data_IF_396642876581
#
_entry.id   IF_396642876581
#
_cell.length_a   1.000
_cell.length_b   1.000
_cell.length_c   1.000
_cell.angle_alpha   90.00
_cell.angle_beta   90.00
_cell.angle_gamma   90.00
#
_symmetry.space_group_name_H-M   'P 1'
#
loop_
_entity.id
_entity.type
_entity.pdbx_description
1 polymer ?
#
# COMPACT_ATOMS: atom_id res chain seq x y z
N UNK A 1 -26.72 -3.14 3.72
CA UNK A 1 -26.93 -4.31 4.06
C UNK A 1 -25.55 -5.57 3.53
N UNK A 2 -24.81 -5.42 4.50
CA UNK A 2 -23.32 -6.12 4.37
C UNK A 2 -23.41 -7.33 3.46
N UNK A 3 -22.53 -6.85 2.18
CA UNK A 3 -22.48 -8.30 1.18
C UNK A 3 -21.40 -9.41 1.97
N UNK A 4 -22.04 -10.09 2.02
CA UNK A 4 -20.86 -11.72 3.16
C UNK A 4 -21.16 -11.80 1.91
N UNK A 5 -19.64 -12.18 1.11
CA UNK A 5 -19.32 -13.10 0.14
C UNK A 5 -17.53 -12.95 -0.12
N UNK A 6 -17.19 -12.87 0.58
CA UNK A 6 -15.96 -12.61 0.60
C UNK A 6 -15.04 -14.25 1.33
N UNK A 7 -14.63 -15.42 0.22
CA UNK A 7 -13.87 -16.05 0.89
C UNK A 7 -12.92 -16.12 1.17
N UNK A 8 -12.37 -15.31 2.48
CA UNK A 8 -11.03 -15.77 3.17
C UNK A 8 -10.36 -16.56 3.06
N UNK A 9 -9.30 -16.67 2.75
CA UNK A 9 -8.09 -17.84 2.85
C UNK A 9 -7.67 -17.99 4.59
N UNK A 10 -8.37 -18.46 5.38
CA UNK A 10 -8.05 -18.53 6.52
C UNK A 10 -6.43 -18.97 6.43
N UNK A 11 -5.28 -18.56 7.02
CA UNK A 11 -4.41 -19.07 7.70
C UNK A 11 -4.23 -18.31 9.10
N UNK A 12 -4.59 -19.26 10.20
CA UNK A 12 -4.63 -18.71 11.49
C UNK A 12 -4.58 -19.76 12.34
N UNK A 13 -3.13 -19.93 12.84
CA UNK A 13 -3.38 -20.59 14.02
C UNK A 13 -3.19 -19.96 15.32
N UNK A 14 -4.44 -20.27 16.27
CA UNK A 14 -4.34 -19.82 17.72
C UNK A 14 -4.10 -20.28 18.48
N UNK A 15 -3.02 -20.25 19.50
CA UNK A 15 -2.38 -20.83 20.41
C UNK A 15 -3.68 -20.78 21.93
N UNK A 16 -4.27 -21.45 22.15
CA UNK A 16 -5.31 -21.91 23.19
C UNK A 16 -5.89 -23.21 22.80
N UNK A 17 -5.54 -24.90 23.18
CA UNK A 17 -6.39 -25.61 23.03
C UNK A 17 -7.27 -25.56 23.89
N UNK A 18 -8.64 -25.73 22.99
CA UNK A 18 -10.18 -26.07 24.37
C UNK A 18 -11.14 -24.56 24.07
N UNK A 19 -11.75 -24.75 22.76
CA UNK A 19 -12.89 -24.67 23.01
C UNK A 19 -13.71 -24.02 21.72
N UNK A 20 -14.11 -24.78 20.84
CA UNK A 20 -14.94 -24.14 19.25
C UNK A 20 -15.58 -25.52 18.44
N UNK A 21 -15.95 -26.76 19.83
CA UNK A 21 -16.53 -28.14 19.03
C UNK A 21 -17.65 -27.46 19.18
N UNK A 22 -18.67 -26.51 19.67
CA UNK A 22 -20.35 -26.73 19.68
C UNK A 22 -20.70 -25.60 18.69
N UNK A 23 -20.12 -24.81 17.93
CA UNK A 23 -21.29 -24.06 17.13
C UNK A 23 -21.04 -24.49 15.00
N UNK A 24 -20.15 -25.74 15.16
CA UNK A 24 -20.06 -26.03 13.66
C UNK A 24 -21.38 -26.80 12.76
N UNK A 25 -22.47 -26.66 13.66
CA UNK A 25 -23.96 -27.48 13.10
C UNK A 25 -24.82 -26.22 12.51
N UNK A 26 -24.41 -25.07 12.15
CA UNK A 26 -25.44 -24.80 11.30
C UNK A 26 -24.98 -23.93 10.03
N UNK A 27 -24.17 -23.70 9.45
CA UNK A 27 -23.62 -22.99 8.34
C UNK A 27 -23.36 -23.90 7.27
N UNK A 28 -23.52 -25.45 7.27
CA UNK A 28 -23.57 -26.42 6.28
C UNK A 28 -24.82 -26.48 5.91
N UNK A 29 -25.94 -25.96 5.23
CA UNK A 29 -26.41 -25.57 3.84
C UNK A 29 -26.15 -24.66 2.98
N UNK A 30 -25.31 -25.34 1.62
CA UNK A 30 -25.93 -24.91 0.37
C UNK A 30 -27.12 -24.87 -0.25
N UNK A 31 -27.73 -24.01 0.31
CA UNK A 31 -29.36 -23.92 0.06
C UNK A 31 -29.43 -23.97 -1.48
N UNK A 32 -29.88 -24.78 -2.46
CA UNK A 32 -30.87 -25.24 -3.50
C UNK A 32 -32.02 -24.65 -3.08
N UNK A 33 -32.16 -22.79 -3.07
CA UNK A 33 -33.57 -22.74 -3.62
C UNK A 33 -33.59 -22.33 -4.30
N UNK A 34 -34.43 -22.62 -5.27
CA UNK A 34 -35.15 -22.05 -6.55
C UNK A 34 -36.02 -20.57 -5.87
N UNK A 35 -35.61 -19.65 -6.06
CA UNK A 35 -36.53 -18.32 -5.73
C UNK A 35 -36.87 -17.35 -6.94
N UNK A 36 -38.19 -18.04 -7.38
CA UNK A 36 -38.92 -17.57 -8.65
C UNK A 36 -39.05 -15.78 -7.69
N UNK A 37 -38.12 -14.91 -7.95
CA UNK A 37 -39.36 -13.40 -7.82
C UNK A 37 -38.50 -12.30 -8.07
N UNK A 38 -38.85 -11.69 -8.82
CA UNK A 38 -38.19 -10.70 -10.03
C UNK A 38 -37.16 -9.68 -8.89
N UNK A 39 -35.41 -9.91 -8.64
CA UNK A 39 -34.84 -9.28 -8.32
C UNK A 39 -33.68 -8.79 -8.94
N UNK A 40 -33.71 -7.64 -10.23
CA UNK A 40 -33.19 -7.25 -11.12
C UNK A 40 -31.73 -6.73 -10.33
N UNK A 41 -31.56 -6.09 -9.47
CA UNK A 41 -30.40 -5.40 -9.06
C UNK A 41 -29.46 -6.40 -8.03
N UNK A 42 -29.73 -7.89 -8.06
CA UNK A 42 -29.00 -9.16 -7.36
C UNK A 42 -28.26 -9.87 -8.16
N UNK A 43 -28.40 -9.85 -9.67
CA UNK A 43 -27.57 -10.19 -11.02
C UNK A 43 -26.33 -9.92 -11.29
N UNK A 44 -25.75 -8.71 -10.66
CA UNK A 44 -24.82 -8.12 -11.69
C UNK A 44 -23.03 -8.84 -10.91
N UNK A 45 -23.36 -9.61 -9.61
CA UNK A 45 -22.20 -9.61 -8.62
C UNK A 45 -22.23 -11.29 -8.13
N UNK A 46 -23.37 -11.95 -8.48
CA UNK A 46 -23.80 -13.66 -8.39
C UNK A 46 -23.40 -14.30 -9.42
N UNK A 47 -21.99 -13.92 -10.88
CA UNK A 47 -21.86 -14.63 -11.73
C UNK A 47 -20.51 -14.62 -12.20
N UNK A 48 -19.33 -14.21 -11.14
CA UNK A 48 -17.79 -14.05 -11.25
C UNK A 48 -17.05 -15.34 -11.55
N UNK A 49 -15.57 -14.95 -11.57
CA UNK A 49 -15.05 -16.28 -11.83
C UNK A 49 -15.26 -17.33 -10.64
N UNK A 50 -15.23 -17.11 -9.51
CA UNK A 50 -15.28 -18.13 -8.47
C UNK A 50 -16.83 -18.59 -8.30
N UNK A 51 -17.63 -18.92 -9.11
CA UNK A 51 -18.58 -19.32 -9.67
C UNK A 51 -18.14 -20.55 -10.59
N UNK A 52 -17.20 -20.64 -11.42
CA UNK A 52 -16.30 -21.83 -12.35
C UNK A 52 -15.71 -22.59 -10.98
N UNK A 53 -15.59 -22.40 -9.82
CA UNK A 53 -14.64 -23.23 -8.98
C UNK A 53 -16.05 -24.36 -8.46
N UNK A 54 -15.55 -25.78 -9.34
CA UNK A 54 -17.13 -26.38 -8.78
C UNK A 54 -17.51 -27.35 -7.50
N UNK A 55 -15.75 -27.22 -6.66
CA UNK A 55 -16.26 -28.20 -5.22
C UNK A 55 -15.02 -27.24 -4.82
N UNK A 56 -15.35 -27.76 -3.35
CA UNK A 56 -13.90 -27.68 -1.96
C UNK A 56 -12.84 -28.44 -2.37
N UNK A 57 -12.68 -29.30 -3.19
CA UNK A 57 -11.25 -29.99 -3.09
C UNK A 57 -10.44 -29.06 -4.55
N UNK A 58 -11.32 -28.73 -5.52
CA UNK A 58 -10.88 -27.57 -6.58
C UNK A 58 -10.01 -26.33 -6.10
N UNK A 59 -11.11 -25.93 -4.72
CA UNK A 59 -10.66 -24.57 -3.95
C UNK A 59 -9.80 -24.92 -3.66
N UNK A 60 -9.32 -25.51 -2.80
CA UNK A 60 -8.01 -25.99 -2.00
C UNK A 60 -7.04 -26.16 -2.76
N UNK A 61 -7.14 -27.18 -4.10
CA UNK A 61 -5.85 -26.75 -4.85
C UNK A 61 -5.70 -25.42 -5.49
N UNK A 62 -6.93 -24.27 -5.45
CA UNK A 62 -6.59 -22.61 -6.31
C UNK A 62 -5.98 -22.34 -5.32
N UNK A 63 -6.71 -22.39 -3.82
CA UNK A 63 -5.80 -22.06 -2.58
C UNK A 63 -4.29 -22.51 -2.35
N UNK A 64 -3.96 -23.46 -2.78
CA UNK A 64 -2.56 -23.92 -2.26
C UNK A 64 -1.69 -23.35 -3.95
N UNK A 65 -2.24 -23.29 -4.59
CA UNK A 65 -1.70 -22.64 -6.24
C UNK A 65 -1.36 -21.19 -6.07
N UNK A 66 -2.22 -20.69 -5.68
CA UNK A 66 -2.06 -19.04 -5.30
C UNK A 66 -1.15 -19.17 -4.34
N UNK A 67 -0.98 -19.52 -3.23
CA UNK A 67 -0.16 -19.52 -1.86
C UNK A 67 1.46 -19.36 -2.76
N UNK A 68 1.76 -20.83 -3.23
CA UNK A 68 2.51 -21.07 -4.02
C UNK A 68 3.50 -20.21 -5.42
N UNK A 69 2.77 -19.36 -6.00
CA UNK A 69 2.74 -18.81 -6.79
C UNK A 69 3.00 -17.37 -6.16
N UNK A 70 2.49 -16.83 -4.72
CA UNK A 70 2.80 -15.43 -4.20
C UNK A 70 4.01 -15.60 -3.82
N UNK A 71 4.63 -16.75 -3.23
CA UNK A 71 5.95 -17.13 -2.58
C UNK A 71 6.90 -16.75 -4.07
N UNK A 72 6.79 -17.41 -5.35
CA UNK A 72 7.07 -17.45 -6.77
C UNK A 72 7.79 -15.96 -6.92
N UNK A 73 6.92 -15.10 -6.15
CA UNK A 73 6.71 -13.28 -6.92
C UNK A 73 7.11 -12.99 -5.86
N UNK A 74 7.25 -12.95 -4.35
CA UNK A 74 7.48 -12.36 -3.58
C UNK A 74 6.61 -11.33 -3.18
N UNK A 75 5.59 -11.94 -3.27
CA UNK A 75 3.97 -11.50 -2.45
C UNK A 75 3.82 -12.05 -1.49
N UNK A 76 4.59 -11.58 -0.05
CA UNK A 76 5.20 -12.01 0.87
C UNK A 76 4.62 -10.77 2.28
N UNK A 77 5.01 -10.92 3.54
CA UNK A 77 5.02 -10.22 4.44
C UNK A 77 6.14 -11.17 5.33
N UNK A 78 6.93 -10.52 6.72
CA UNK A 78 7.34 -11.13 7.58
C UNK A 78 5.92 -11.27 8.60
N UNK A 79 6.42 -12.81 9.03
CA UNK A 79 6.09 -13.59 10.46
C UNK A 79 6.64 -12.66 11.49
N UNK A 80 5.71 -11.97 12.27
CA UNK A 80 5.81 -11.71 13.98
C UNK A 80 6.62 -12.35 14.73
N UNK A 81 7.99 -11.89 15.17
CA UNK A 81 9.20 -11.93 15.90
C UNK A 81 10.18 -12.90 15.05
N UNK A 82 10.97 -11.82 14.76
CA UNK A 82 12.42 -11.84 13.66
C UNK A 82 12.65 -12.82 14.74
N UNK A 83 13.75 -13.72 14.63
CA UNK A 83 14.57 -13.78 16.18
C UNK A 83 15.63 -13.22 16.40
N UNK A 84 16.02 -13.10 17.74
CA UNK A 84 17.04 -12.60 18.61
C UNK A 84 18.51 -12.14 17.97
N UNK A 85 18.39 -11.30 17.24
CA UNK A 85 19.66 -11.20 15.74
C UNK A 85 19.52 -10.37 14.81
N UNK A 86 20.75 -9.81 14.37
CA UNK A 86 20.76 -8.97 13.27
C UNK A 86 20.16 -10.27 12.48
N UNK A 87 19.19 -10.04 11.85
CA UNK A 87 18.98 -10.24 10.11
C UNK A 87 19.67 -11.32 9.39
N UNK A 88 19.46 -13.02 9.84
CA UNK A 88 19.89 -13.87 8.49
C UNK A 88 18.89 -14.63 8.18
N UNK A 89 17.59 -15.25 8.56
CA UNK A 89 16.70 -15.80 8.26
C UNK A 89 15.09 -15.30 8.75
N UNK A 90 14.58 -14.55 7.98
CA UNK A 90 13.19 -13.94 8.43
C UNK A 90 12.29 -14.43 7.51
N UNK A 91 11.41 -15.46 8.74
CA UNK A 91 9.84 -16.05 7.94
C UNK A 91 9.19 -15.22 7.67
N UNK A 92 8.38 -15.49 6.09
CA UNK A 92 7.76 -15.21 5.85
C UNK A 92 6.67 -15.68 5.02
N UNK A 93 5.34 -15.24 5.12
CA UNK A 93 4.54 -15.88 4.00
C UNK A 93 3.57 -14.97 3.34
N UNK A 94 2.41 -14.99 2.52
CA UNK A 94 1.79 -14.49 1.85
C UNK A 94 0.82 -14.05 2.68
N UNK A 95 0.97 -12.23 2.58
CA UNK A 95 -0.32 -11.50 3.81
C UNK A 95 -1.69 -12.07 3.12
N UNK A 96 -2.84 -11.72 3.91
CA UNK A 96 -4.51 -12.12 3.41
C UNK A 96 -4.35 -11.69 2.19
N UNK A 97 -4.79 -12.37 1.14
CA UNK A 97 -4.78 -12.15 0.02
C UNK A 97 -6.68 -12.62 -0.80
N UNK A 98 -6.97 -12.45 -1.61
CA UNK A 98 -8.19 -12.28 -2.31
C UNK A 98 -8.10 -13.32 -3.27
N UNK A 99 -8.73 -14.53 -3.41
CA UNK A 99 -8.24 -15.53 -4.44
C UNK A 99 -8.34 -15.02 -5.83
N UNK A 100 -9.59 -14.48 -5.85
CA UNK A 100 -10.19 -14.56 -7.62
C UNK A 100 -10.19 -12.74 -7.36
N UNK A 101 -10.19 -12.16 -8.32
CA UNK A 101 -10.33 -10.32 -8.84
C UNK A 101 -11.62 -10.09 -8.47
N UNK A 102 -12.36 -8.87 -8.08
CA UNK A 102 -13.65 -8.29 -7.77
C UNK A 102 -14.24 -7.76 -8.90
N UNK A 103 -15.31 -8.30 -9.18
CA UNK A 103 -15.59 -7.73 -10.86
C UNK A 103 -15.64 -6.14 -10.32
N UNK A 104 -15.18 -5.07 -11.33
CA UNK A 104 -15.41 -3.61 -11.17
C UNK A 104 -15.87 -3.14 -12.50
N UNK A 105 -16.61 -2.37 -12.67
CA UNK A 105 -17.06 -1.52 -13.55
C UNK A 105 -15.82 -0.60 -14.83
N UNK A 106 -15.59 -1.10 -15.89
CA UNK A 106 -14.47 -0.29 -16.31
C UNK A 106 -14.70 0.89 -16.82
N UNK A 107 -15.91 1.69 -16.72
CA UNK A 107 -15.58 3.04 -16.83
C UNK A 107 -15.53 4.42 -15.10
N UNK A 108 -16.24 2.99 -14.49
CA UNK A 108 -15.35 3.97 -13.14
C UNK A 108 -14.16 3.50 -12.75
N UNK A 109 -13.44 2.69 -13.12
CA UNK A 109 -12.24 2.32 -13.19
C UNK A 109 -11.04 3.61 -13.76
N UNK A 110 -12.01 3.86 -15.40
CA UNK A 110 -10.91 4.77 -16.07
C UNK A 110 -11.36 6.19 -15.54
N UNK A 111 -12.21 6.28 -15.24
CA UNK A 111 -12.21 7.59 -14.15
C UNK A 111 -11.22 7.20 -13.17
N UNK A 112 -11.22 6.86 -12.27
CA UNK A 112 -10.46 6.68 -11.19
C UNK A 112 -8.60 6.85 -12.25
N UNK A 113 -8.28 6.16 -12.55
CA UNK A 113 -7.47 6.39 -13.46
C UNK A 113 -7.25 8.06 -13.91
N UNK A 114 -8.36 8.42 -15.00
CA UNK A 114 -7.85 9.74 -15.32
C UNK A 114 -7.90 10.85 -14.36
N UNK A 115 -8.24 11.07 -13.65
CA UNK A 115 -8.65 11.84 -12.11
C UNK A 115 -7.49 12.31 -11.43
N UNK A 116 -6.15 10.92 -11.44
CA UNK A 116 -5.53 11.08 -10.48
C UNK A 116 -4.41 11.91 -10.66
N UNK A 117 -4.16 12.67 -12.22
CA UNK A 117 -2.77 13.23 -12.55
C UNK A 117 -3.74 15.10 -11.68
N UNK A 118 -5.00 14.93 -11.97
CA UNK A 118 -5.51 16.16 -11.25
C UNK A 118 -5.61 16.28 -9.56
N UNK A 119 -6.11 15.21 -8.66
CA UNK A 119 -5.39 14.86 -7.55
C UNK A 119 -4.55 15.58 -7.21
N UNK A 120 -3.23 15.20 -7.79
CA UNK A 120 -1.94 14.83 -7.29
C UNK A 120 -1.28 16.11 -7.33
N UNK A 121 -1.98 17.19 -8.66
CA UNK A 121 -1.83 18.53 -8.65
C UNK A 121 -2.85 19.41 -7.57
N UNK A 122 -3.44 18.74 -7.06
CA UNK A 122 -4.51 19.42 -6.46
C UNK A 122 -4.09 19.55 -4.59
N UNK A 123 -3.51 18.80 -4.33
CA UNK A 123 -3.19 17.61 -3.12
C UNK A 123 -1.49 18.53 -3.01
N UNK A 124 -0.78 18.59 -3.74
CA UNK A 124 0.22 19.07 -4.21
C UNK A 124 0.53 20.73 -4.01
N UNK A 125 -0.37 21.25 -4.15
CA UNK A 125 -0.71 23.20 -4.46
C UNK A 125 -0.88 22.92 -3.19
N UNK A 126 -2.21 22.31 -2.35
CA UNK A 126 -2.76 22.56 -0.98
C UNK A 126 -1.35 22.32 -0.03
N UNK A 127 -0.84 21.43 -0.35
CA UNK A 127 0.68 20.57 0.89
C UNK A 127 1.75 21.96 0.72
N UNK A 128 1.47 22.73 -0.71
CA UNK A 128 2.48 23.91 -0.21
C UNK A 128 1.93 25.07 -0.17
N UNK A 129 0.60 25.27 0.10
CA UNK A 129 0.28 26.49 0.85
C UNK A 129 0.20 26.37 2.08
N UNK A 130 1.47 27.41 2.44
CA UNK A 130 1.61 27.43 4.34
C UNK A 130 0.39 27.53 4.78
N UNK A 131 -0.13 28.78 4.81
CA UNK A 131 -0.70 30.36 5.25
C UNK A 131 -2.17 29.06 5.53
N UNK A 132 -2.60 28.33 4.23
CA UNK A 132 -4.08 27.24 4.31
C UNK A 132 -4.01 26.68 5.42
N UNK A 133 -2.31 25.82 5.27
CA UNK A 133 -2.34 24.53 6.10
C UNK A 133 -2.78 25.31 7.40
N UNK A 134 -1.83 26.49 7.78
CA UNK A 134 -1.72 26.24 9.39
C UNK A 134 -3.35 26.84 9.70
N UNK A 135 -3.82 27.85 8.88
CA UNK A 135 -5.51 27.66 9.00
C UNK A 135 -6.09 26.81 9.09
N UNK A 136 -6.60 25.71 8.08
CA UNK A 136 -6.89 24.44 8.46
C UNK A 136 -7.16 23.60 9.40
N UNK A 137 -5.79 23.98 9.92
CA UNK A 137 -5.06 22.72 11.31
C UNK A 137 -5.03 23.68 12.32
N UNK A 138 -5.41 25.08 12.48
CA UNK A 138 -5.58 25.68 13.86
C UNK A 138 -6.58 24.87 14.81
N UNK A 139 -7.78 24.68 14.81
CA UNK A 139 -9.01 24.07 15.72
C UNK A 139 -8.71 23.03 15.74
N UNK A 140 -7.89 22.00 14.87
CA UNK A 140 -7.00 20.20 15.25
C UNK A 140 -6.26 20.18 16.32
N UNK A 141 -5.53 20.69 16.26
CA UNK A 141 -4.08 21.20 16.86
C UNK A 141 -4.46 21.52 18.52
N UNK A 142 -5.40 21.85 18.75
CA UNK A 142 -6.09 22.27 20.14
C UNK A 142 -6.41 20.94 20.93
N UNK A 143 -7.36 19.95 20.13
CA UNK A 143 -7.24 18.84 20.90
C UNK A 143 -6.74 17.32 20.22
N UNK A 144 -5.86 17.84 19.34
CA UNK A 144 -4.82 16.53 19.20
C UNK A 144 -3.50 16.86 19.05
N UNK A 145 -2.89 16.44 20.15
CA UNK A 145 -1.26 16.81 20.57
C UNK A 145 0.24 16.21 19.60
N UNK A 146 -0.31 15.17 18.91
CA UNK A 146 0.35 14.34 17.59
C UNK A 146 0.44 15.43 16.94
N UNK A 147 -0.81 15.92 16.39
CA UNK A 147 -0.92 16.73 14.80
C UNK A 147 -0.24 18.21 15.48
N UNK A 148 -0.33 18.51 16.10
CA UNK A 148 0.03 20.11 16.93
C UNK A 148 1.91 19.85 16.94
N UNK A 149 2.07 18.72 17.17
CA UNK A 149 3.53 18.60 16.76
C UNK A 149 4.16 18.65 15.51
N UNK A 150 3.66 17.55 14.52
CA UNK A 150 3.86 18.06 12.84
C UNK A 150 3.77 19.43 12.72
N UNK A 151 2.88 20.62 13.30
CA UNK A 151 2.42 21.62 13.16
C UNK A 151 3.26 22.42 13.75
N UNK A 152 4.23 22.70 14.69
CA UNK A 152 5.41 22.80 15.44
C UNK A 152 6.25 22.94 14.24
N UNK A 153 6.36 21.78 13.63
CA UNK A 153 7.65 21.22 13.11
C UNK A 153 7.36 21.92 11.33
N UNK A 154 6.31 22.11 11.31
CA UNK A 154 6.23 22.66 9.64
C UNK A 154 6.28 24.10 10.20
N UNK A 155 5.55 25.18 10.97
CA UNK A 155 6.43 26.23 11.47
C UNK A 155 8.03 26.52 11.55
N UNK A 156 8.47 25.86 12.01
CA UNK A 156 9.70 26.14 12.56
C UNK A 156 11.07 25.87 11.11
N UNK A 157 10.34 25.19 10.44
CA UNK A 157 10.99 24.81 9.06
C UNK A 157 10.64 26.11 8.09
N UNK A 158 9.11 26.63 8.45
CA UNK A 158 8.58 27.80 7.52
C UNK A 158 9.73 29.22 7.71
N UNK A 159 9.74 29.16 8.98
CA UNK A 159 10.21 30.37 9.66
C UNK A 159 11.94 30.33 9.51
N UNK A 160 12.65 29.33 9.70
CA UNK A 160 14.12 28.57 9.17
C UNK A 160 14.25 29.09 8.09
N UNK A 161 13.27 29.39 6.85
CA UNK A 161 13.09 29.14 5.21
C UNK A 161 13.99 28.55 4.91
N UNK A 162 12.59 28.18 3.72
CA UNK A 162 13.06 26.54 2.93
C UNK A 162 14.23 26.97 1.82
N UNK A 163 14.73 25.77 2.43
CA UNK A 163 16.34 25.75 2.03
C UNK A 163 16.31 24.31 0.87
N UNK A 164 15.20 23.47 0.67
CA UNK A 164 15.04 22.55 -0.88
C UNK A 164 13.90 22.86 -1.30
N UNK A 165 14.40 23.26 -2.63
CA UNK A 165 12.68 23.88 -3.11
C UNK A 165 11.95 22.61 -4.04
N UNK A 166 12.58 21.10 -3.87
CA UNK A 166 12.30 20.31 -4.44
C UNK A 166 11.54 19.18 -4.05
N UNK A 167 10.35 19.05 -4.05
CA UNK A 167 9.22 17.90 -3.24
C UNK A 167 8.97 16.81 -4.41
N UNK A 168 9.39 15.64 -3.68
CA UNK A 168 8.58 14.29 -4.22
C UNK A 168 7.12 13.83 -3.32
N UNK A 169 6.22 14.06 -4.11
CA UNK A 169 5.08 13.46 -3.26
C UNK A 169 4.68 12.02 -3.89
N UNK A 170 4.47 10.96 -2.93
CA UNK A 170 3.71 10.21 -3.20
C UNK A 170 2.75 10.17 -2.83
N UNK A 171 1.65 9.55 -3.48
CA UNK A 171 0.05 9.93 -2.93
C UNK A 171 -1.08 8.81 -3.78
N UNK A 172 -1.86 8.35 -2.93
CA UNK A 172 -3.01 7.20 -3.31
C UNK A 172 -4.08 7.79 -2.69
N UNK A 173 -4.96 7.66 -4.41
CA UNK A 173 -6.54 7.99 -3.50
C UNK A 173 -7.23 7.00 -3.73
N UNK A 174 -8.17 6.44 -2.41
CA UNK A 174 -8.60 5.50 -2.57
C UNK A 174 -10.82 5.61 -2.47
N UNK A 175 -10.44 5.15 -3.68
CA UNK A 175 -12.25 5.00 -3.80
C UNK A 175 -13.10 3.83 -3.92
N UNK A 176 -14.69 4.38 -3.97
CA UNK A 176 -15.47 3.02 -3.60
C UNK A 176 -16.31 3.27 -4.54
N UNK A 177 -17.10 1.98 -5.56
CA UNK A 177 -18.12 2.31 -6.21
C UNK A 177 -19.53 2.37 -5.56
N UNK A 178 -20.42 3.44 -5.38
CA UNK A 178 -21.39 3.64 -4.48
C UNK A 178 -22.47 3.56 -5.85
N UNK A 179 -23.67 2.34 -5.27
CA UNK A 179 -24.98 2.22 -6.44
C UNK A 179 -26.05 2.84 -5.49
N UNK A 180 -26.75 3.94 -5.88
CA UNK A 180 -28.05 4.60 -5.37
C UNK A 180 -29.54 4.24 -6.49
N UNK A 181 -29.80 3.38 -5.63
CA UNK A 181 -30.85 2.20 -6.64
C UNK A 181 -32.26 3.47 -6.50
N UNK A 182 -32.20 4.76 -5.76
CA UNK A 182 -33.05 5.76 -5.95
C UNK A 182 -32.87 6.65 -7.74
N UNK A 183 -32.20 6.36 -8.52
CA UNK A 183 -31.23 7.30 -9.49
C UNK A 183 -32.60 6.79 -10.58
N UNK A 184 -33.22 5.91 -10.63
CA UNK A 184 -33.69 5.19 -11.82
C UNK A 184 -33.95 3.95 -11.91
N UNK A 185 -34.48 3.30 -12.51
CA UNK A 185 -34.80 1.60 -12.34
C UNK A 185 -33.93 0.40 -12.19
N UNK A 186 -32.70 1.13 -12.84
CA UNK A 186 -31.47 -0.11 -12.17
C UNK A 186 -30.42 0.34 -11.42
N UNK A 187 -31.11 2.14 -11.04
CA UNK A 187 -30.13 2.49 -10.21
C UNK A 187 -28.78 3.17 -10.56
N UNK A 188 -27.86 4.02 -10.11
CA UNK A 188 -26.93 4.77 -10.90
C UNK A 188 -25.59 4.23 -10.14
N UNK A 189 -24.19 4.01 -10.76
CA UNK A 189 -23.11 3.56 -10.10
C UNK A 189 -22.55 4.72 -9.78
N UNK A 190 -21.54 5.23 -9.03
CA UNK A 190 -20.53 6.58 -9.15
C UNK A 190 -19.20 6.05 -8.50
N UNK A 191 -18.33 6.56 -8.83
CA UNK A 191 -17.25 6.77 -8.49
C UNK A 191 -16.80 7.59 -6.55
N UNK A 192 -16.87 6.79 -5.68
CA UNK A 192 -16.59 8.00 -4.60
C UNK A 192 -15.42 7.88 -4.08
N UNK A 193 -14.32 8.91 -4.04
CA UNK A 193 -13.27 8.80 -2.87
C UNK A 193 -13.51 9.05 -1.48
N UNK A 194 -13.04 8.08 -1.42
CA UNK A 194 -13.36 7.59 0.17
C UNK A 194 -12.11 8.32 1.02
N UNK A 195 -11.03 8.29 0.92
CA UNK A 195 -10.05 8.76 1.49
C UNK A 195 -8.51 9.57 0.65
N UNK A 196 -7.93 9.88 1.11
CA UNK A 196 -6.64 10.47 0.66
C UNK A 196 -5.33 10.24 1.33
N UNK A 197 -4.36 9.51 0.85
CA UNK A 197 -3.10 8.61 1.51
C UNK A 197 -1.69 9.56 0.52
N UNK A 198 -1.00 10.35 2.22
CA UNK A 198 0.13 11.01 1.50
C UNK A 198 0.93 10.53 2.26
N UNK A 199 2.45 10.70 2.11
CA UNK A 199 3.08 10.22 2.96
C UNK A 199 3.56 8.14 3.13
N UNK A 200 3.89 7.42 4.28
CA UNK A 200 3.85 6.32 3.96
C UNK A 200 2.86 5.38 3.48
N UNK A 201 2.81 5.12 2.22
CA UNK A 201 1.67 4.80 1.48
C UNK A 201 1.77 2.92 1.42
N UNK A 202 1.49 2.10 2.04
CA UNK A 202 1.55 1.08 2.45
C UNK A 202 0.35 0.29 1.00
N UNK A 203 0.75 -0.22 0.28
CA UNK A 203 -0.07 -0.88 -1.11
C UNK A 203 0.21 -0.96 -2.18
N UNK A 204 0.74 -0.10 -2.61
CA UNK A 204 1.65 -0.29 -4.01
C UNK A 204 2.64 -0.82 -4.06
N UNK A 205 3.23 -1.55 -3.08
CA UNK A 205 4.03 -3.13 -3.61
C UNK A 205 3.22 -4.43 -3.40
N UNK A 206 2.52 -4.02 -2.27
CA UNK A 206 1.41 -5.44 -2.80
C UNK A 206 0.43 -5.34 -4.15
N UNK A 207 -0.32 -4.34 -3.90
CA UNK A 207 -1.30 -4.28 -5.61
C UNK A 207 -0.37 -4.50 -6.82
N UNK A 208 0.91 -4.35 -6.82
CA UNK A 208 1.98 -4.69 -8.17
C UNK A 208 1.75 -6.37 -8.27
N UNK A 209 2.08 -6.83 -7.18
CA UNK A 209 2.40 -8.50 -7.08
C UNK A 209 0.81 -9.44 -6.92
N UNK A 210 -0.28 -8.74 -6.21
CA UNK A 210 -1.64 -9.49 -5.81
C UNK A 210 -2.07 -9.30 -7.62
N UNK A 211 -1.94 -7.92 -8.29
CA UNK A 211 -2.61 -7.98 -9.90
C UNK A 211 -1.61 -9.61 -10.90
N UNK A 212 -0.23 -9.79 -9.99
CA UNK A 212 0.04 -10.56 -11.41
C UNK A 212 -0.35 -11.86 -10.76
N UNK A 213 -0.71 -12.12 -9.46
CA UNK A 213 -1.01 -13.17 -8.64
C UNK A 213 -2.94 -13.45 -9.37
N UNK A 214 -3.64 -12.31 -9.32
CA UNK A 214 -5.04 -12.92 -10.31
C UNK A 214 -4.62 -12.67 -11.50
N UNK A 215 -4.33 -12.65 -12.20
CA UNK A 215 -3.29 -12.69 -13.95
C UNK A 215 -3.42 -14.64 -14.13
N UNK A 216 -2.53 -14.74 -13.00
CA UNK A 216 -1.87 -16.47 -12.66
C UNK A 216 -2.91 -17.30 -12.55
N UNK A 217 -4.21 -17.10 -11.85
CA UNK A 217 -4.94 -17.62 -11.04
C UNK A 217 -6.54 -17.41 -12.07
N UNK A 218 -6.65 -16.61 -12.92
CA UNK A 218 -7.38 -16.45 -14.09
C UNK A 218 -7.10 -17.25 -15.38
N UNK A 219 -5.55 -16.87 -15.47
CA UNK A 219 -4.81 -18.03 -16.81
C UNK A 219 -5.65 -19.70 -15.86
N UNK A 220 -4.68 -20.04 -14.72
CA UNK A 220 -5.27 -21.43 -14.06
C UNK A 220 -6.50 -21.91 -14.50
N UNK A 221 -7.58 -21.13 -14.13
CA UNK A 221 -9.00 -21.49 -14.29
C UNK A 221 -8.97 -21.86 -15.56
N UNK A 222 -9.00 -20.45 -16.51
CA UNK A 222 -9.16 -20.78 -18.03
C UNK A 222 -8.30 -22.27 -18.47
N UNK A 223 -6.98 -22.02 -17.75
CA UNK A 223 -6.50 -23.82 -18.13
C UNK A 223 -7.25 -24.89 -17.63
N UNK A 224 -7.49 -24.65 -16.67
CA UNK A 224 -8.66 -26.07 -16.03
C UNK A 224 -10.26 -26.38 -16.93
N UNK A 225 -10.49 -24.92 -16.83
CA UNK A 225 -12.05 -25.22 -17.90
C UNK A 225 -11.85 -25.10 -19.13
N UNK A 226 -10.82 -25.34 -20.36
CA UNK A 226 -10.83 -25.50 -21.59
C UNK A 226 -11.17 -24.13 -22.05
N UNK A 227 -10.87 -22.93 -21.28
CA UNK A 227 -11.36 -21.42 -21.78
C UNK A 227 -12.98 -21.27 -21.73
N UNK A 228 -13.87 -22.12 -20.92
CA UNK A 228 -14.93 -22.13 -20.88
C UNK A 228 -15.42 -21.86 -19.02
N UNK A 229 -16.34 -21.33 -18.74
CA UNK A 229 -17.23 -20.37 -19.25
C UNK A 229 -16.85 -19.12 -20.25
N UNK A 230 -17.42 -18.66 -20.99
CA UNK A 230 -17.11 -16.90 -21.80
C UNK A 230 -16.40 -15.83 -20.86
N UNK A 231 -17.13 -15.82 -19.30
CA UNK A 231 -16.34 -15.01 -18.57
C UNK A 231 -14.75 -15.23 -18.34
N UNK A 232 -14.15 -16.22 -18.64
CA UNK A 232 -13.09 -16.17 -18.03
C UNK A 232 -11.98 -15.75 -18.87
N UNK A 233 -12.72 -16.15 -20.59
CA UNK A 233 -12.16 -15.57 -21.72
C UNK A 233 -12.05 -13.85 -21.57
N UNK A 234 -12.97 -13.12 -20.81
CA UNK A 234 -13.06 -11.33 -20.28
C UNK A 234 -12.98 -11.09 -19.57
N UNK A 235 -12.21 -11.91 -18.43
CA UNK A 235 -12.06 -11.52 -17.17
C UNK A 235 -10.54 -11.57 -17.05
N UNK A 236 -10.27 -10.21 -16.80
CA UNK A 236 -8.74 -9.74 -16.74
C UNK A 236 -8.29 -8.59 -15.54
N UNK A 237 -7.79 -8.97 -14.92
CA UNK A 237 -6.90 -8.01 -13.65
C UNK A 237 -5.60 -7.33 -14.63
N UNK A 238 -5.67 -5.86 -14.27
CA UNK A 238 -5.02 -4.86 -15.12
C UNK A 238 -3.46 -4.72 -14.36
N UNK A 239 -2.57 -5.03 -15.52
CA UNK A 239 -1.42 -4.82 -14.79
C UNK A 239 -1.27 -3.50 -14.32
N UNK A 240 -0.73 -3.70 -12.94
CA UNK A 240 -0.40 -2.97 -12.16
C UNK A 240 1.72 -2.83 -11.57
N UNK A 241 1.92 -1.80 -12.06
CA UNK A 241 3.37 -1.06 -11.76
C UNK A 241 3.66 -0.30 -10.54
N UNK A 242 2.59 -0.17 -9.60
CA UNK A 242 3.14 1.00 -8.79
C UNK A 242 3.83 0.90 -7.67
N UNK A 243 4.67 -0.34 -7.31
CA UNK A 243 5.98 -0.33 -7.24
C UNK A 243 7.28 0.52 -8.10
N UNK A 244 6.74 -0.19 -9.36
CA UNK A 244 8.26 0.13 -10.12
C UNK A 244 7.90 1.14 -10.28
N UNK A 245 6.86 2.52 -10.44
CA UNK A 245 6.79 3.96 -10.48
C UNK A 245 6.62 4.74 -9.34
N UNK A 246 7.00 3.92 -8.08
CA UNK A 246 7.13 4.71 -7.03
C UNK A 246 9.42 4.58 -6.88
N UNK A 247 9.55 3.54 -7.12
CA UNK A 247 10.63 3.27 -6.92
C UNK A 247 11.66 4.17 -8.28
N UNK A 248 11.06 4.22 -9.42
CA UNK A 248 11.47 5.03 -10.91
C UNK A 248 11.66 7.27 -10.12
N UNK A 249 9.78 7.27 -9.49
CA UNK A 249 9.91 8.51 -8.78
C UNK A 249 11.26 8.43 -7.49
N UNK A 250 11.55 7.78 -6.97
CA UNK A 250 12.67 7.80 -6.23
C UNK A 250 14.07 7.96 -6.38
N UNK A 251 14.12 7.17 -7.21
CA UNK A 251 15.39 7.12 -8.45
C UNK A 251 15.47 8.58 -8.94
N UNK A 252 14.42 9.30 -9.72
CA UNK A 252 14.35 10.23 -10.62
C UNK A 252 14.67 11.53 -9.36
N UNK A 253 14.52 11.58 -8.31
CA UNK A 253 14.33 12.50 -7.18
C UNK A 253 15.80 12.50 -6.73
N UNK A 254 16.36 11.16 -6.44
CA UNK A 254 17.71 10.99 -6.04
C UNK A 254 18.76 11.60 -7.14
N UNK A 255 18.58 11.70 -8.34
CA UNK A 255 19.16 11.50 -9.57
C UNK A 255 19.47 13.28 -9.73
N UNK A 256 18.49 14.10 -9.83
CA UNK A 256 17.98 15.39 -9.75
C UNK A 256 19.05 16.20 -8.48
N UNK A 257 19.00 15.26 -7.39
CA UNK A 257 20.31 16.06 -5.93
C UNK A 257 21.33 16.64 -6.48
N UNK A 258 22.08 15.50 -7.83
CA UNK A 258 23.01 15.35 -8.91
C UNK A 258 24.66 15.21 -8.02
N UNK A 259 24.17 14.81 -6.52
CA UNK A 259 25.80 14.15 -6.34
C UNK A 259 25.78 12.67 -6.09
N UNK A 260 26.55 12.21 -7.06
CA UNK A 260 26.58 10.68 -6.96
C UNK A 260 27.16 9.59 -5.95
N UNK A 261 27.45 10.52 -5.00
CA UNK A 261 27.82 10.03 -3.40
C UNK A 261 27.11 9.38 -2.42
N UNK A 262 25.64 10.47 -2.70
CA UNK A 262 24.64 10.96 -1.74
C UNK A 262 23.79 9.57 -1.73
N UNK A 263 23.32 9.42 -0.53
CA UNK A 263 22.69 8.23 -0.07
C UNK A 263 21.10 8.70 -0.44
N UNK A 264 20.21 7.45 -0.74
CA UNK A 264 18.99 7.39 -0.75
C UNK A 264 18.72 7.32 1.05
N UNK A 265 17.62 8.10 2.05
CA UNK A 265 17.64 7.47 2.92
C UNK A 265 16.21 6.90 2.97
N UNK A 266 15.43 5.63 3.61
CA UNK A 266 14.62 5.64 3.88
C UNK A 266 14.33 5.25 4.96
N UNK A 267 13.18 6.19 6.10
CA UNK A 267 12.71 5.87 7.50
C UNK A 267 11.68 4.94 7.84
N UNK A 268 11.98 3.93 8.17
CA UNK A 268 11.15 2.72 8.12
C UNK A 268 11.71 1.79 9.28
N UNK A 269 10.67 0.67 10.16
CA UNK A 269 11.43 -0.26 10.69
C UNK A 269 10.80 -1.82 10.11
N UNK A 270 11.19 -2.43 10.51
CA UNK A 270 10.57 -3.92 10.16
C UNK A 270 9.13 -4.32 10.76
N UNK A 271 8.33 -4.35 9.94
CA UNK A 271 6.80 -4.73 10.09
C UNK A 271 6.41 -5.51 9.40
N UNK A 272 5.14 -5.63 9.05
CA UNK A 272 4.47 -6.47 8.15
C UNK A 272 4.64 -5.56 6.81
N UNK A 273 4.84 -4.73 6.75
CA UNK A 273 4.76 -4.05 5.21
C UNK A 273 6.21 -3.88 4.94
N UNK A 274 7.00 -4.05 5.64
CA UNK A 274 9.06 -3.88 5.33
C UNK A 274 9.16 -4.52 3.86
N UNK A 275 8.66 -5.55 3.27
CA UNK A 275 8.79 -5.86 2.16
C UNK A 275 7.99 -5.32 1.11
N UNK A 276 7.07 -4.67 1.35
CA UNK A 276 6.38 -4.02 0.39
C UNK A 276 6.84 -2.56 0.32
N UNK A 277 7.23 -2.17 1.15
CA UNK A 277 7.17 -0.64 1.62
C UNK A 277 8.60 -0.28 0.92
N UNK A 278 9.13 -1.12 1.78
CA UNK A 278 11.28 -0.51 2.33
C UNK A 278 12.18 -1.76 1.05
N UNK A 279 11.72 -2.94 1.38
CA UNK A 279 13.07 -3.67 0.82
C UNK A 279 12.96 -4.17 -0.86
N UNK A 280 11.74 -3.90 -1.11
CA UNK A 280 11.58 -4.25 -2.59
C UNK A 280 11.69 -3.29 -3.19
N UNK A 281 11.41 -2.03 -2.60
CA UNK A 281 11.31 -0.50 -3.37
C UNK A 281 13.16 -0.36 -3.62
N UNK A 282 13.56 -0.72 -2.27
CA UNK A 282 15.38 -0.67 -2.07
C UNK A 282 15.79 -1.17 -3.60
N UNK A 283 15.47 -2.59 -4.04
CA UNK A 283 15.80 -3.48 -4.88
C UNK A 283 15.20 -3.18 -6.00
N UNK A 284 14.26 -1.87 -6.66
CA UNK A 284 13.97 -1.27 -7.60
C UNK A 284 14.73 -0.38 -7.88
N UNK A 285 14.89 0.55 -7.35
CA UNK A 285 15.64 2.12 -6.71
C UNK A 285 16.94 1.69 -7.43
N UNK A 286 17.90 0.35 -6.77
CA UNK A 286 19.20 0.25 -7.50
C UNK A 286 19.77 -0.35 -8.47
N UNK A 287 18.11 -1.47 -8.63
CA UNK A 287 18.30 -1.76 -10.06
C UNK A 287 18.03 -0.69 -11.34
N UNK A 288 17.49 0.38 -11.14
CA UNK A 288 17.12 1.41 -11.79
C UNK A 288 18.38 2.46 -12.03
N UNK A 289 18.98 2.81 -11.01
CA UNK A 289 20.26 3.31 -10.77
C UNK A 289 21.56 2.85 -11.84
N UNK A 290 21.59 1.05 -11.27
CA UNK A 290 22.36 0.49 -12.13
C UNK A 290 22.48 0.34 -13.62
N UNK A 291 21.14 0.23 -13.86
CA UNK A 291 20.94 0.18 -15.70
C UNK A 291 21.08 1.80 -16.35
N UNK A 292 21.44 2.65 -15.28
CA UNK A 292 21.29 3.58 -15.83
C UNK A 292 22.78 4.27 -15.77
N UNK A 293 23.51 3.64 -14.92
CA UNK A 293 25.12 3.79 -14.62
C UNK A 293 25.26 4.65 -13.13
N UNK A 294 24.00 4.71 -12.66
CA UNK A 294 24.38 5.52 -11.27
C UNK A 294 24.57 4.08 -10.11
N UNK A 295 25.19 4.71 -9.15
CA UNK A 295 24.78 3.54 -8.05
C UNK A 295 24.28 4.30 -6.89
N UNK A 296 23.46 3.92 -6.94
CA UNK A 296 22.04 4.17 -5.69
C UNK A 296 22.63 3.47 -4.79
N UNK A 297 23.26 3.94 -3.24
CA UNK A 297 22.93 3.48 -2.42
C UNK A 297 21.71 4.11 -1.60
N UNK A 298 21.05 2.74 -1.35
CA UNK A 298 19.68 2.87 -0.52
C UNK A 298 20.12 2.62 1.27
N UNK A 299 19.51 3.27 1.81
CA UNK A 299 19.86 3.06 3.45
C UNK A 299 18.18 2.66 3.71
N UNK A 300 18.10 2.04 5.11
CA UNK A 300 17.35 1.97 5.81
C UNK A 300 17.12 2.39 7.68
N UNK A 301 16.96 3.05 7.96
CA UNK A 301 17.15 3.47 9.10
C UNK A 301 15.86 3.17 10.01
N UNK A 302 15.25 3.24 11.18
CA UNK A 302 14.30 3.53 12.18
C UNK A 302 14.52 5.20 12.45
N UNK A 303 13.31 5.78 12.49
CA UNK A 303 13.57 7.25 13.59
C UNK A 303 14.48 7.04 14.66
N UNK A 304 14.56 6.48 15.34
CA UNK A 304 15.14 6.43 16.73
C UNK A 304 16.94 6.19 16.27
N UNK A 305 17.05 5.47 15.00
CA UNK A 305 18.28 5.31 15.24
C UNK A 305 18.93 6.30 14.17
N UNK A 306 18.17 7.36 13.12
CA UNK A 306 18.32 8.36 12.32
C UNK A 306 19.01 9.13 13.25
N UNK A 307 17.61 9.18 14.72
CA UNK A 307 18.11 10.44 15.46
C UNK A 307 19.62 10.16 15.78
N UNK A 308 20.40 9.62 15.76
CA UNK A 308 21.66 9.76 16.45
C UNK A 308 22.72 9.09 15.27
N UNK A 309 22.30 9.67 13.87
CA UNK A 309 22.91 9.11 12.72
C UNK A 309 23.11 10.51 12.02
N UNK A 310 21.50 10.98 11.42
CA UNK A 310 22.06 11.89 11.13
C UNK A 310 22.26 13.25 11.41
N UNK A 311 22.62 14.39 11.08
CA UNK A 311 22.85 15.97 11.20
C UNK A 311 23.04 16.78 10.22
N UNK A 312 22.46 18.18 10.52
CA UNK A 312 22.21 19.14 9.61
C UNK A 312 23.03 20.10 9.60
N UNK A 313 23.67 20.16 8.41
CA UNK A 313 24.74 21.48 8.26
C UNK A 313 24.13 22.72 8.24
N UNK A 314 23.66 23.36 9.40
CA UNK A 314 23.18 24.77 9.50
C UNK A 314 23.75 25.85 9.41
N UNK A 315 25.61 25.37 9.48
CA UNK A 315 26.15 26.38 9.66
C UNK A 315 26.42 26.60 7.75
N UNK A 316 26.37 25.68 6.87
CA UNK A 316 26.55 25.73 5.63
C UNK A 316 25.13 26.09 4.60
N UNK A 317 25.27 24.67 3.89
CA UNK A 317 24.26 24.47 2.82
C UNK A 317 22.82 23.95 3.01
N UNK A 318 22.59 23.45 4.54
CA UNK A 318 21.26 22.74 4.96
C UNK A 318 21.78 21.64 4.24
N UNK A 319 22.94 20.86 3.99
CA UNK A 319 22.57 19.81 3.43
C UNK A 319 22.44 18.82 4.75
N UNK A 320 21.52 17.45 4.76
CA UNK A 320 21.50 16.73 5.87
C UNK A 320 22.85 15.70 5.47
N UNK A 321 23.22 15.05 6.75
CA UNK A 321 24.68 14.03 6.79
C UNK A 321 23.61 13.09 7.74
N UNK A 322 24.76 11.79 6.66
CA UNK A 322 24.53 10.61 7.58
C UNK A 322 25.89 9.98 7.95
N UNK A 323 25.70 10.45 9.28
CA UNK A 323 27.34 9.80 9.96
C UNK A 323 28.36 10.43 9.85
N UNK A 324 28.14 12.04 9.83
CA UNK A 324 28.75 13.03 9.02
C UNK A 324 29.84 12.85 7.79
N UNK A 325 29.20 12.15 7.48
CA UNK A 325 30.06 11.80 5.76
C UNK A 325 29.71 11.71 4.47
N UNK A 326 28.62 11.46 4.49
CA UNK A 326 27.24 10.76 3.34
C UNK A 326 26.35 11.91 3.28
N UNK A 327 26.31 12.78 1.95
CA UNK A 327 25.64 13.68 2.25
C UNK A 327 24.26 12.77 1.74
N UNK A 328 22.53 13.10 2.43
CA UNK A 328 21.53 12.24 2.03
C UNK A 328 20.80 13.14 1.09
N UNK A 329 20.53 12.82 -0.27
CA UNK A 329 19.88 13.13 -1.34
C UNK A 329 18.35 12.81 -1.04
N UNK A 330 17.69 11.94 -0.39
CA UNK A 330 16.60 12.06 -0.59
C UNK A 330 15.98 11.34 0.58
N UNK A 331 15.03 11.80 1.49
CA UNK A 331 14.26 10.73 2.68
C UNK A 331 13.04 9.99 2.24
N UNK A 332 12.80 9.01 2.14
CA UNK A 332 12.15 8.29 1.95
C UNK A 332 11.07 7.90 3.45
N UNK A 333 9.92 8.73 3.76
CA UNK A 333 9.43 8.26 5.22
C UNK A 333 8.36 7.21 5.03
N UNK A 334 8.93 6.08 5.41
CA UNK A 334 7.65 4.65 5.74
C UNK A 334 6.24 4.95 7.04
N UNK A 335 7.22 5.05 8.05
CA UNK A 335 7.14 5.53 9.48
C UNK A 335 6.93 6.62 9.66
N UNK A 336 5.72 6.96 11.42
CA UNK A 336 5.93 8.53 11.84
C UNK A 336 4.64 8.76 11.40
N UNK A 337 3.32 8.31 11.23
CA UNK A 337 2.23 8.38 10.93
C UNK A 337 1.08 8.22 12.07
N UNK A 338 1.37 7.38 13.34
CA UNK A 338 0.76 7.76 14.12
C UNK A 338 1.56 7.45 15.35
N UNK A 339 1.11 8.23 16.84
CA UNK A 339 1.31 8.56 17.99
C UNK A 339 2.76 7.33 18.48
N UNK A 340 2.33 5.86 18.33
CA UNK A 340 3.26 5.58 18.84
C UNK A 340 4.50 4.87 18.37
N UNK A 341 4.67 5.55 17.09
CA UNK A 341 5.71 5.18 15.97
C UNK A 341 6.92 6.33 16.83
N UNK A 342 6.63 7.79 17.76
CA UNK A 342 6.97 8.17 17.92
C UNK A 342 7.41 8.54 19.57
N UNK A 343 7.84 7.26 20.30
CA UNK A 343 7.26 7.23 21.78
C UNK A 343 8.68 7.89 22.85
N UNK A 344 9.68 8.61 21.85
CA UNK A 344 10.37 9.85 22.42
C UNK A 344 10.32 10.78 22.05
N UNK A 345 11.61 11.93 22.17
CA UNK A 345 11.73 13.15 21.68
C UNK A 345 12.61 12.78 20.60
N UNK A 346 13.69 11.22 20.66
CA UNK A 346 14.37 11.45 19.45
C UNK A 346 13.69 11.06 18.27
N UNK A 347 12.54 10.62 18.17
CA UNK A 347 12.17 10.39 16.72
C UNK A 347 11.45 12.00 16.09
N UNK A 348 11.20 12.59 16.78
CA UNK A 348 10.79 13.94 16.78
C UNK A 348 12.01 15.03 16.63
N UNK A 349 12.85 14.81 16.97
CA UNK A 349 14.52 15.72 16.39
C UNK A 349 15.05 14.81 15.28
N UNK A 350 14.81 13.75 14.79
CA UNK A 350 15.06 13.06 13.70
C UNK A 350 14.12 13.66 12.68
N UNK A 351 12.42 13.57 13.10
CA UNK A 351 11.79 14.23 12.23
C UNK A 351 12.12 15.70 11.37
N UNK A 352 12.29 16.27 12.31
CA UNK A 352 12.58 17.56 12.16
C UNK A 352 14.46 17.90 11.38
N UNK A 353 14.70 17.18 11.63
CA UNK A 353 16.45 16.64 10.99
C UNK A 353 17.37 17.04 11.36
N UNK A 354 17.67 17.17 12.71
CA UNK A 354 18.54 17.46 13.99
C UNK A 354 19.35 16.35 13.87
#
# INVERSE_FOLDING_TARGET
MECDGAVHAKNGNDQSGTKFADRLEHSTEIGTKKSGANNRGEHHCNKYVLEVISDNDQLRMMEQYAIDYAHSIGLVTPISDPPDGKLTNIYAIPPPIVLCPSPFPRELYDHAVNVQQAMNELYFRVASDHDFLMDALKEVVKGDPFMARFVQIAKMVHDEGIHQPLAVQLQRADYMAHWDPSDGGDGTMALKQVEVNIGGIGGPGFGSSVSKLHQKVLDKLAIEHGGQPSILANSEAPVNRSRQNIAYALYQAWKLFGDPKAVLLCLGTLDITYFEQLQFIQFEVEKLGKQQGDLVNVLILSLTDASKRISLNESGDFSLYLDGTKRVALVHITDGNVPDEFPTEHEWTARHGQ
#
